data_IF_973481446179
#
_entry.id   IF_973481446179
#
_cell.length_a   1.000
_cell.length_b   1.000
_cell.length_c   1.000
_cell.angle_alpha   90.00
_cell.angle_beta   90.00
_cell.angle_gamma   90.00
#
_symmetry.space_group_name_H-M   'P 1'
#
loop_
_entity.id
_entity.type
_entity.pdbx_description
1 polymer ?
#
# COMPACT_ATOMS: atom_id res chain seq x y z
N UNK A 1 -33.69 7.21 31.63
CA UNK A 1 -33.57 5.91 31.03
C UNK A 1 -33.67 5.75 29.41
N UNK A 2 -32.88 4.33 28.88
CA UNK A 2 -32.62 3.58 28.05
C UNK A 2 -32.54 4.14 26.56
N UNK A 3 -31.66 3.99 26.05
CA UNK A 3 -31.33 3.16 25.05
C UNK A 3 -30.02 2.82 24.64
N UNK A 4 -28.94 1.66 25.64
CA UNK A 4 -27.82 0.75 25.23
C UNK A 4 -28.53 -0.29 24.24
N UNK A 5 -28.28 -0.71 23.43
CA UNK A 5 -28.38 -1.71 22.70
C UNK A 5 -27.59 -2.23 21.58
N UNK A 6 -26.82 -3.18 21.80
CA UNK A 6 -26.37 -3.94 20.98
C UNK A 6 -25.30 -4.06 20.04
N UNK A 7 -24.50 -4.19 19.99
CA UNK A 7 -23.09 -4.46 19.13
C UNK A 7 -23.17 -5.75 19.37
N UNK A 8 -23.36 -6.47 17.70
CA UNK A 8 -23.21 -7.41 17.30
C UNK A 8 -21.69 -8.06 16.88
N UNK A 9 -20.86 -8.37 17.55
CA UNK A 9 -19.54 -8.66 17.08
C UNK A 9 -19.41 -9.74 16.17
N UNK A 10 -18.58 -10.09 15.04
CA UNK A 10 -18.54 -10.76 14.37
C UNK A 10 -17.44 -11.52 14.41
N UNK A 11 -17.57 -13.09 14.80
CA UNK A 11 -16.88 -14.02 14.48
C UNK A 11 -15.23 -14.39 14.68
N UNK A 12 -15.22 -15.38 15.91
CA UNK A 12 -13.64 -15.67 16.41
C UNK A 12 -13.42 -17.07 15.61
N UNK A 13 -14.57 -18.02 14.77
CA UNK A 13 -14.70 -18.73 13.62
C UNK A 13 -13.17 -19.11 12.86
N UNK A 14 -13.03 -17.59 12.18
CA UNK A 14 -12.33 -17.97 11.08
C UNK A 14 -10.26 -18.06 11.45
N UNK A 15 -9.84 -17.62 12.30
CA UNK A 15 -8.29 -17.38 12.82
C UNK A 15 -8.53 -19.11 13.21
N UNK A 16 -9.30 -19.48 13.77
CA UNK A 16 -9.02 -21.08 14.30
C UNK A 16 -8.86 -21.86 13.01
N UNK A 17 -9.49 -21.75 11.76
CA UNK A 17 -9.53 -22.59 10.54
C UNK A 17 -7.97 -22.60 9.83
N UNK A 18 -7.91 -21.14 9.67
CA UNK A 18 -6.22 -20.68 9.21
C UNK A 18 -5.45 -21.54 9.68
N UNK A 19 -5.43 -21.50 11.50
CA UNK A 19 -4.28 -22.20 11.53
C UNK A 19 -3.97 -23.53 11.58
N UNK A 20 -5.04 -24.05 11.31
CA UNK A 20 -4.76 -25.54 11.11
C UNK A 20 -4.91 -25.72 9.92
N UNK A 21 -4.64 -24.90 9.27
CA UNK A 21 -4.61 -25.35 7.86
C UNK A 21 -2.96 -24.64 7.18
N UNK A 22 -2.82 -23.96 8.13
CA UNK A 22 -0.91 -23.54 7.94
C UNK A 22 -0.36 -25.25 8.11
N UNK A 23 -0.61 -25.29 9.43
CA UNK A 23 -0.32 -26.57 10.24
C UNK A 23 -0.04 -28.04 9.56
N UNK A 24 -1.23 -27.80 8.50
CA UNK A 24 -1.17 -29.42 7.53
C UNK A 24 -0.09 -29.21 6.86
N UNK A 25 -0.52 -28.19 6.06
CA UNK A 25 0.64 -27.64 4.76
C UNK A 25 2.61 -27.76 5.19
N UNK A 26 2.51 -27.62 6.68
CA UNK A 26 4.23 -27.74 7.16
C UNK A 26 4.16 -28.91 7.72
N UNK A 27 3.24 -29.44 8.02
CA UNK A 27 3.64 -31.14 8.04
C UNK A 27 3.65 -32.10 6.77
N UNK A 28 3.20 -31.21 5.59
CA UNK A 28 3.39 -32.38 4.65
C UNK A 28 4.75 -31.71 4.12
N UNK A 29 5.12 -31.20 4.35
CA UNK A 29 6.19 -30.74 3.64
C UNK A 29 7.63 -30.52 3.99
N UNK A 30 7.64 -30.79 5.95
CA UNK A 30 8.48 -31.09 6.76
C UNK A 30 9.50 -32.67 6.60
N UNK A 31 8.28 -33.37 5.39
CA UNK A 31 9.03 -34.79 5.25
C UNK A 31 9.38 -34.94 3.76
N UNK A 32 8.75 -33.50 2.34
CA UNK A 32 8.76 -33.88 1.24
C UNK A 32 9.98 -33.82 0.64
N UNK A 33 11.10 -34.38 -0.21
CA UNK A 33 11.86 -34.20 -1.15
C UNK A 33 11.52 -32.75 -2.18
N UNK A 34 12.37 -31.99 -2.23
CA UNK A 34 11.86 -31.12 -3.29
C UNK A 34 11.44 -30.61 -4.41
N UNK A 35 11.44 -32.32 -5.17
CA UNK A 35 10.06 -32.20 -6.23
C UNK A 35 8.87 -32.47 -5.51
N UNK A 36 8.58 -33.12 -4.53
CA UNK A 36 7.37 -33.21 -3.59
C UNK A 36 6.65 -32.03 -3.61
N UNK A 37 7.91 -31.02 -2.83
CA UNK A 37 7.10 -29.70 -2.06
C UNK A 37 6.91 -29.22 -3.46
N UNK A 38 7.37 -28.90 -4.52
CA UNK A 38 7.12 -28.32 -5.51
C UNK A 38 6.15 -28.79 -6.13
N UNK A 39 5.35 -30.42 -6.12
CA UNK A 39 4.22 -30.44 -6.67
C UNK A 39 3.06 -30.22 -5.56
N UNK A 40 3.26 -30.30 -4.33
CA UNK A 40 2.23 -29.87 -3.26
C UNK A 40 1.92 -28.26 -3.05
N UNK A 41 2.72 -27.24 -3.54
CA UNK A 41 3.08 -26.20 -3.33
C UNK A 41 2.15 -25.95 -4.84
N UNK A 42 2.62 -26.35 -5.92
CA UNK A 42 2.02 -26.23 -6.97
C UNK A 42 0.34 -26.41 -6.98
N UNK A 43 -0.05 -27.94 -6.52
CA UNK A 43 -1.43 -28.36 -6.39
C UNK A 43 -2.44 -27.25 -5.50
N UNK A 44 -2.05 -26.87 -4.13
CA UNK A 44 -2.23 -25.31 -3.60
C UNK A 44 -2.42 -23.95 -4.33
N UNK A 45 -1.30 -23.83 -5.12
CA UNK A 45 -1.70 -22.54 -5.99
C UNK A 45 -3.01 -22.35 -6.74
N UNK A 46 -2.66 -24.14 -7.57
CA UNK A 46 -3.78 -23.89 -8.49
C UNK A 46 -5.24 -24.40 -8.24
N UNK A 47 -5.77 -25.05 -6.56
CA UNK A 47 -6.40 -25.01 -5.68
C UNK A 47 -6.67 -23.54 -5.61
N UNK A 48 -6.37 -22.55 -5.04
CA UNK A 48 -6.71 -21.10 -4.61
C UNK A 48 -7.25 -20.70 -5.73
N UNK A 49 -6.00 -20.81 -6.96
CA UNK A 49 -6.62 -19.74 -7.93
C UNK A 49 -7.94 -20.18 -8.75
N UNK A 50 -8.06 -21.59 -8.89
CA UNK A 50 -9.64 -22.33 -8.94
C UNK A 50 -10.53 -21.46 -8.38
N UNK A 51 -10.50 -22.17 -7.19
CA UNK A 51 -11.50 -20.93 -6.15
C UNK A 51 -11.57 -19.27 -6.09
N UNK A 52 -11.24 -18.46 -6.37
CA UNK A 52 -10.77 -17.20 -7.15
C UNK A 52 -11.91 -17.04 -8.22
N UNK A 53 -11.78 -17.90 -9.19
CA UNK A 53 -11.91 -17.50 -10.65
C UNK A 53 -13.34 -18.44 -10.65
N UNK A 54 -13.68 -18.87 -10.03
CA UNK A 54 -14.73 -19.79 -10.04
C UNK A 54 -15.18 -21.11 -10.06
N UNK A 55 -13.65 -21.88 -10.80
CA UNK A 55 -13.47 -23.05 -11.24
C UNK A 55 -13.92 -24.06 -10.35
N UNK A 56 -14.66 -25.28 -10.41
CA UNK A 56 -14.87 -26.84 -9.43
C UNK A 56 -13.65 -27.33 -8.95
N UNK A 57 -12.53 -27.53 -10.07
CA UNK A 57 -11.27 -28.16 -9.78
C UNK A 57 -10.50 -27.75 -10.57
N UNK A 58 -8.83 -27.78 -9.50
CA UNK A 58 -7.42 -27.02 -10.06
C UNK A 58 -7.10 -27.74 -11.07
N UNK A 59 -8.17 -28.75 -12.03
CA UNK A 59 -7.00 -29.51 -13.25
C UNK A 59 -7.98 -28.67 -14.24
N UNK A 60 -9.04 -27.53 -14.17
CA UNK A 60 -9.25 -26.59 -15.18
C UNK A 60 -7.69 -25.68 -15.36
N UNK A 61 -6.76 -25.47 -14.08
CA UNK A 61 -5.83 -24.46 -14.20
C UNK A 61 -4.42 -24.73 -15.00
N UNK A 62 -4.24 -24.14 -15.80
CA UNK A 62 -2.92 -24.36 -16.58
C UNK A 62 -2.02 -24.03 -15.81
N UNK A 63 -1.03 -24.80 -15.45
CA UNK A 63 0.40 -24.54 -14.42
C UNK A 63 1.10 -23.74 -15.33
N UNK A 64 0.96 -23.46 -16.44
CA UNK A 64 2.11 -22.25 -17.36
C UNK A 64 1.22 -21.09 -18.09
N UNK A 65 -0.19 -21.92 -18.45
CA UNK A 65 -1.13 -20.67 -18.70
C UNK A 65 -0.99 -19.23 -18.02
N UNK A 66 -0.96 -17.92 -18.91
CA UNK A 66 -0.99 -16.59 -17.91
C UNK A 66 -2.08 -16.05 -17.15
N UNK A 67 -1.95 -15.77 -16.07
CA UNK A 67 -3.60 -15.21 -15.70
C UNK A 67 -4.30 -14.58 -16.33
N UNK A 68 -3.60 -13.64 -16.75
CA UNK A 68 -4.32 -12.61 -17.95
C UNK A 68 -5.12 -13.35 -19.07
N UNK A 69 -4.63 -14.35 -19.39
CA UNK A 69 -5.20 -15.35 -20.16
C UNK A 69 -6.48 -16.01 -19.52
N UNK A 70 -6.48 -16.70 -18.22
CA UNK A 70 -7.94 -16.93 -17.73
C UNK A 70 -8.49 -16.46 -16.75
N UNK A 71 -8.21 -14.54 -17.69
CA UNK A 71 -9.78 -13.87 -16.54
C UNK A 71 -9.01 -13.49 -15.41
N UNK A 72 -8.31 -13.09 -15.07
CA UNK A 72 -7.59 -12.98 -13.79
C UNK A 72 -7.05 -11.16 -13.87
N UNK A 73 -8.40 -10.60 -12.90
CA UNK A 73 -8.48 -8.88 -12.78
C UNK A 73 -7.30 -8.36 -11.13
N UNK A 74 -7.21 -6.94 -11.10
CA UNK A 74 -7.20 -6.65 -10.04
C UNK A 74 -7.59 -7.09 -8.91
N UNK A 75 -8.93 -7.31 -8.32
CA UNK A 75 -9.15 -8.17 -7.53
C UNK A 75 -9.33 -9.38 -7.25
N UNK A 76 -9.00 -10.42 -8.31
CA UNK A 76 -8.89 -11.80 -8.22
C UNK A 76 -7.19 -11.88 -7.43
N UNK A 77 -6.38 -10.89 -8.02
CA UNK A 77 -4.84 -10.52 -7.73
C UNK A 77 -4.79 -10.46 -6.18
N UNK A 78 -5.48 -9.86 -5.64
CA UNK A 78 -5.56 -9.87 -3.96
C UNK A 78 -6.30 -10.68 -3.53
N UNK A 79 -7.31 -11.23 -3.79
CA UNK A 79 -7.97 -12.36 -3.25
C UNK A 79 -6.90 -13.65 -3.32
N UNK A 80 -6.35 -14.13 -4.60
CA UNK A 80 -5.47 -15.18 -4.22
C UNK A 80 -4.04 -15.00 -3.53
N UNK A 81 -4.11 -13.43 -3.59
CA UNK A 81 -2.50 -13.31 -2.46
C UNK A 81 -2.90 -13.34 -1.19
N UNK A 82 -4.24 -13.22 -0.46
CA UNK A 82 -4.75 -13.04 0.83
C UNK A 82 -5.09 -14.73 1.17
N UNK A 83 -5.49 -15.52 0.37
CA UNK A 83 -5.75 -16.74 0.44
C UNK A 83 -4.47 -17.46 0.45
N UNK A 84 -3.38 -17.25 -0.36
CA UNK A 84 -2.22 -17.70 -0.06
C UNK A 84 -1.50 -17.49 1.38
N UNK A 85 -1.58 -16.09 1.57
CA UNK A 85 -1.05 -15.98 2.83
C UNK A 85 -1.43 -16.53 4.25
N UNK A 86 -2.86 -17.00 3.67
CA UNK A 86 -3.45 -17.56 4.85
C UNK A 86 -3.03 -18.88 5.18
N UNK A 87 -2.85 -19.82 3.86
CA UNK A 87 -2.39 -21.29 3.79
C UNK A 87 -1.05 -21.51 4.07
N UNK A 88 -0.30 -20.31 3.80
CA UNK A 88 1.44 -20.42 3.74
C UNK A 88 1.90 -19.72 4.99
N UNK A 89 0.85 -19.28 5.50
CA UNK A 89 1.39 -17.98 6.77
C UNK A 89 2.70 -17.16 6.22
N UNK A 90 3.46 -17.13 5.21
CA UNK A 90 4.08 -16.36 4.59
C UNK A 90 3.59 -14.96 4.32
N UNK A 91 4.03 -13.72 4.28
CA UNK A 91 3.87 -12.35 3.59
C UNK A 91 4.27 -12.69 2.50
N UNK A 92 2.87 -11.98 1.55
CA UNK A 92 3.22 -12.49 -0.16
C UNK A 92 3.10 -10.60 -0.01
N UNK A 93 4.35 -10.31 -1.33
CA UNK A 93 3.77 -8.54 -1.64
C UNK A 93 2.35 -8.66 -2.68
N UNK A 94 1.79 -7.39 -2.64
CA UNK A 94 0.64 -7.10 -3.56
C UNK A 94 1.07 -7.13 -5.11
N UNK A 95 2.31 -7.28 -5.40
CA UNK A 95 2.76 -7.52 -7.06
C UNK A 95 2.58 -9.18 -7.17
N UNK A 96 2.56 -9.96 -6.57
CA UNK A 96 2.47 -11.17 -6.79
C UNK A 96 2.03 -12.13 -8.16
N UNK A 97 0.72 -11.62 -8.39
CA UNK A 97 0.55 -12.17 -9.72
C UNK A 97 1.25 -11.55 -11.41
N UNK A 98 2.05 -9.92 -11.18
CA UNK A 98 2.33 -9.04 -12.36
C UNK A 98 3.77 -9.63 -12.38
N UNK A 99 4.59 -9.96 -11.04
CA UNK A 99 5.90 -10.64 -10.83
C UNK A 99 5.91 -12.28 -11.41
N UNK A 100 4.82 -12.82 -11.14
CA UNK A 100 4.83 -14.40 -11.40
C UNK A 100 3.64 -14.45 -12.58
N UNK A 101 3.89 -15.04 -13.55
CA UNK A 101 2.71 -14.57 -14.14
C UNK A 101 2.08 -15.91 -14.30
N UNK A 102 2.08 -16.69 -13.87
CA UNK A 102 1.28 -17.84 -13.82
C UNK A 102 1.55 -18.77 -12.77
N UNK A 103 0.53 -19.90 -12.65
CA UNK A 103 1.04 -20.79 -10.87
C UNK A 103 1.98 -21.80 -10.56
N UNK A 104 2.90 -22.02 -12.44
CA UNK A 104 4.32 -22.53 -11.75
C UNK A 104 5.26 -21.60 -11.07
N UNK A 105 5.11 -20.38 -11.76
CA UNK A 105 6.01 -19.06 -11.50
C UNK A 105 5.48 -18.70 -9.28
N UNK A 106 4.50 -18.65 -9.62
CA UNK A 106 3.90 -18.08 -7.99
C UNK A 106 4.38 -19.50 -6.68
N UNK A 107 4.19 -20.87 -7.51
CA UNK A 107 4.34 -22.36 -6.61
C UNK A 107 5.88 -22.15 -6.08
N UNK A 108 7.40 -22.01 -7.61
CA UNK A 108 8.59 -21.53 -7.32
C UNK A 108 8.99 -20.96 -6.26
N UNK A 109 8.18 -19.25 -6.25
CA UNK A 109 8.45 -18.72 -5.20
C UNK A 109 8.16 -18.70 -4.01
N UNK A 110 6.75 -19.31 -3.38
CA UNK A 110 6.42 -19.78 -2.34
C UNK A 110 6.87 -20.73 -2.06
N UNK A 111 8.07 -22.16 -2.45
CA UNK A 111 8.55 -22.84 -1.95
C UNK A 111 9.86 -22.06 -1.59
N UNK A 112 10.39 -20.94 -2.71
CA UNK A 112 11.80 -20.38 -2.35
C UNK A 112 11.75 -19.80 -0.68
N UNK A 113 10.44 -19.26 -0.24
CA UNK A 113 10.11 -18.31 0.89
C UNK A 113 10.08 -19.30 2.15
N UNK A 114 9.21 -20.59 1.84
CA UNK A 114 9.01 -21.36 2.76
C UNK A 114 10.60 -22.20 3.28
N UNK A 115 11.27 -22.23 2.29
CA UNK A 115 12.38 -22.92 2.54
C UNK A 115 13.53 -22.24 3.42
N UNK A 116 13.34 -20.74 2.73
CA UNK A 116 14.02 -19.67 3.48
C UNK A 116 13.96 -19.20 5.18
N UNK A 117 12.52 -19.50 5.36
CA UNK A 117 11.91 -19.76 6.71
C UNK A 117 12.55 -20.95 7.91
N UNK A 118 12.64 -22.10 6.96
CA UNK A 118 13.16 -23.45 7.78
C UNK A 118 14.54 -23.28 7.68
N UNK A 119 14.88 -22.88 7.02
CA UNK A 119 16.59 -22.93 7.22
C UNK A 119 17.15 -22.06 8.63
N UNK A 120 16.24 -20.91 8.19
CA UNK A 120 16.61 -19.72 9.87
C UNK A 120 16.03 -19.97 10.79
N UNK A 121 15.61 -21.41 10.87
CA UNK A 121 14.95 -22.03 12.13
C UNK A 121 16.11 -22.18 13.54
N UNK A 122 17.08 -22.91 13.16
CA UNK A 122 18.30 -22.78 14.28
C UNK A 122 19.17 -21.82 14.00
N UNK A 123 18.97 -20.71 13.43
CA UNK A 123 19.92 -19.79 14.08
C UNK A 123 19.18 -18.41 14.63
N UNK A 124 17.80 -18.74 14.49
CA UNK A 124 16.93 -17.63 15.57
C UNK A 124 16.70 -17.92 17.45
N UNK A 125 17.77 -18.95 17.70
CA UNK A 125 17.89 -18.84 18.99
C UNK A 125 18.82 -17.93 19.30
N UNK A 126 20.40 -17.60 19.06
CA UNK A 126 21.46 -17.07 18.77
C UNK A 126 21.27 -15.31 18.81
N UNK A 127 20.13 -15.63 18.04
CA UNK A 127 19.92 -13.94 17.62
C UNK A 127 18.96 -12.61 18.19
N UNK A 128 18.87 -12.99 18.98
CA UNK A 128 17.63 -12.51 19.82
C UNK A 128 17.69 -11.42 21.00
N UNK A 129 19.19 -10.84 20.50
CA UNK A 129 19.71 -9.82 21.70
C UNK A 129 19.87 -8.67 20.64
N UNK A 130 19.46 -8.27 19.08
CA UNK A 130 19.68 -7.50 18.36
C UNK A 130 18.26 -6.85 17.92
N UNK A 131 17.90 -5.28 18.13
CA UNK A 131 16.61 -5.10 17.53
C UNK A 131 16.52 -5.77 16.25
N UNK A 132 15.49 -6.47 16.22
CA UNK A 132 15.17 -7.05 14.93
C UNK A 132 13.91 -6.31 14.01
N UNK A 133 14.36 -5.57 12.62
CA UNK A 133 13.88 -4.69 11.85
C UNK A 133 12.30 -5.62 11.77
N UNK A 134 11.48 -5.12 12.29
CA UNK A 134 9.99 -5.96 12.01
C UNK A 134 9.71 -5.15 10.59
N UNK A 135 9.59 -6.52 9.65
CA UNK A 135 8.71 -5.93 8.20
C UNK A 135 7.93 -4.93 8.29
N UNK A 136 7.87 -4.23 7.73
CA UNK A 136 6.53 -3.42 7.84
C UNK A 136 5.16 -4.40 7.33
N UNK A 137 4.33 -4.06 8.12
CA UNK A 137 2.94 -4.53 8.11
C UNK A 137 1.79 -3.58 7.55
N UNK A 138 1.00 -3.76 7.06
CA UNK A 138 -0.24 -2.96 6.59
C UNK A 138 -0.90 -2.08 7.83
N UNK A 139 -0.04 -2.63 9.31
CA UNK A 139 -0.98 -2.01 10.37
C UNK A 139 0.51 -1.41 11.26
N UNK A 140 1.57 -1.29 10.42
CA UNK A 140 2.73 -0.27 10.73
C UNK A 140 2.14 0.77 10.60
N UNK A 141 2.31 2.07 12.48
CA UNK A 141 1.80 3.32 12.21
C UNK A 141 3.15 4.37 11.46
N UNK A 142 2.63 4.83 10.78
CA UNK A 142 3.39 5.99 10.01
C UNK A 142 3.67 7.14 11.08
N UNK A 143 4.73 7.41 11.37
CA UNK A 143 5.10 8.62 12.31
C UNK A 143 5.76 10.02 11.59
N UNK A 144 4.63 10.91 12.04
CA UNK A 144 5.25 11.89 11.73
C UNK A 144 5.92 12.72 12.56
N UNK A 145 7.45 12.95 12.35
CA UNK A 145 8.38 13.59 13.30
C UNK A 145 8.95 14.76 13.35
N UNK A 146 8.45 15.58 11.61
CA UNK A 146 8.71 17.04 11.42
C UNK A 146 7.80 17.90 10.59
N UNK A 147 7.51 18.60 10.80
CA UNK A 147 6.72 19.53 9.64
C UNK A 147 7.48 20.97 9.06
N UNK A 148 8.01 20.98 7.98
CA UNK A 148 7.55 21.92 7.52
C UNK A 148 7.10 23.31 6.55
N UNK A 149 7.03 24.33 6.55
CA UNK A 149 5.72 24.48 5.44
C UNK A 149 6.14 26.23 4.98
N UNK A 150 5.20 26.26 3.97
CA UNK A 150 5.67 28.05 3.25
C UNK A 150 4.20 28.37 2.82
N UNK A 151 3.00 28.99 3.21
CA UNK A 151 1.61 28.98 3.01
C UNK A 151 1.65 31.21 2.69
N UNK A 152 0.00 30.80 1.99
CA UNK A 152 0.33 32.29 1.92
C UNK A 152 -0.34 33.39 2.76
N UNK A 153 -0.10 34.39 2.80
CA UNK A 153 -0.41 35.45 4.26
C UNK A 153 1.28 35.28 5.41
N UNK A 154 2.25 35.23 4.83
CA UNK A 154 3.21 35.13 5.30
C UNK A 154 3.64 34.52 6.25
N UNK A 155 2.95 32.96 6.02
CA UNK A 155 3.44 32.00 6.44
C UNK A 155 4.78 31.44 6.70
N UNK A 156 5.65 30.97 7.45
CA UNK A 156 6.84 30.65 6.96
C UNK A 156 7.18 29.81 8.16
N UNK A 157 6.43 28.73 9.21
CA UNK A 157 6.28 28.44 10.07
C UNK A 157 5.11 27.21 10.47
N UNK A 158 4.88 26.00 10.70
CA UNK A 158 3.63 25.25 11.36
C UNK A 158 3.02 26.02 12.73
N UNK A 159 3.81 27.24 13.24
CA UNK A 159 3.19 28.02 14.42
C UNK A 159 2.45 29.17 13.83
N UNK A 160 3.47 29.49 12.54
CA UNK A 160 2.65 30.69 11.68
C UNK A 160 1.30 30.10 11.28
N UNK A 161 1.17 29.01 10.41
CA UNK A 161 0.32 28.39 10.62
C UNK A 161 -1.06 28.62 11.30
N UNK A 162 -0.46 28.23 12.73
CA UNK A 162 -1.24 28.18 13.67
C UNK A 162 -1.53 29.02 14.08
N UNK A 163 -0.91 30.14 14.57
CA UNK A 163 -1.42 31.18 14.62
C UNK A 163 -2.25 32.02 13.32
N UNK A 164 -2.50 32.11 11.82
CA UNK A 164 -2.80 32.29 11.01
C UNK A 164 -4.47 31.57 11.04
N UNK A 165 -4.61 30.26 11.90
CA UNK A 165 -6.25 29.59 11.72
C UNK A 165 -6.34 29.93 13.03
N UNK A 166 -6.26 29.85 14.28
CA UNK A 166 -6.29 30.46 15.15
C UNK A 166 -6.90 32.39 15.46
N UNK A 167 -6.01 32.82 14.59
CA UNK A 167 -6.62 34.00 14.48
C UNK A 167 -7.59 34.31 13.27
N UNK A 168 -8.22 33.28 12.17
CA UNK A 168 -9.10 33.11 11.62
C UNK A 168 -8.42 34.25 10.48
N UNK A 169 -7.36 34.49 10.44
CA UNK A 169 -7.15 35.84 9.39
C UNK A 169 -7.23 35.23 7.58
N UNK A 170 -7.47 36.35 6.99
CA UNK A 170 -7.78 35.36 6.02
C UNK A 170 -6.38 35.89 5.15
N UNK A 171 -5.75 34.78 4.07
CA UNK A 171 -4.66 35.39 3.57
C UNK A 171 -4.87 35.22 1.67
N UNK A 172 -6.03 35.59 1.74
CA UNK A 172 -6.16 36.31 -0.30
C UNK A 172 -5.42 37.40 -0.23
N UNK A 173 -4.59 37.93 -1.15
CA UNK A 173 -4.32 38.86 -1.05
C UNK A 173 -3.51 39.15 -2.57
N UNK A 174 -3.19 40.19 -2.72
CA UNK A 174 -3.15 41.30 -5.02
C UNK A 174 -2.49 40.00 -5.28
N UNK A 175 -2.27 40.18 -6.89
CA UNK A 175 -1.05 39.62 -7.20
C UNK A 175 -0.08 39.84 -7.14
N UNK A 176 1.27 39.26 -7.37
CA UNK A 176 2.36 39.67 -7.41
C UNK A 176 2.80 40.27 -8.18
N UNK A 177 3.96 41.32 -7.75
CA UNK A 177 3.90 41.86 -8.70
C UNK A 177 5.30 41.97 -9.54
N UNK A 178 6.08 40.56 -9.21
CA UNK A 178 7.38 40.60 -9.61
C UNK A 178 7.92 39.33 -10.05
N UNK A 179 6.44 38.70 -10.71
CA UNK A 179 6.29 37.88 -11.78
C UNK A 179 6.00 37.61 -13.09
N UNK A 180 6.61 39.21 -13.18
CA UNK A 180 6.86 38.96 -15.07
C UNK A 180 5.09 39.45 -15.58
N UNK A 181 3.90 39.38 -14.78
CA UNK A 181 2.73 39.56 -15.08
C UNK A 181 2.04 40.85 -15.56
N UNK A 182 1.58 40.48 -16.41
CA UNK A 182 0.95 42.02 -16.84
C UNK A 182 -0.56 41.79 -16.76
N UNK A 183 -0.64 42.11 -15.00
CA UNK A 183 -2.55 41.66 -14.38
C UNK A 183 -2.73 42.92 -14.57
N UNK A 184 -2.94 43.81 -15.52
CA UNK A 184 -4.03 44.60 -16.17
C UNK A 184 -4.06 44.30 -17.65
N UNK A 185 -3.28 43.67 -18.61
CA UNK A 185 -3.68 42.99 -19.47
C UNK A 185 -4.47 41.88 -19.21
N UNK A 186 -4.15 41.13 -18.02
CA UNK A 186 -4.76 39.75 -18.10
C UNK A 186 -6.18 39.83 -17.22
N UNK A 187 -6.72 40.87 -16.94
CA UNK A 187 -7.68 41.55 -16.12
C UNK A 187 -8.60 41.91 -17.32
N UNK A 188 -10.49 41.11 -16.72
CA UNK A 188 -11.36 41.45 -17.40
C UNK A 188 -12.78 41.10 -16.37
N UNK A 189 -13.37 42.50 -16.20
CA UNK A 189 -14.56 42.06 -15.06
C UNK A 189 -15.52 41.40 -15.62
N UNK A 190 -15.34 40.81 -16.94
CA UNK A 190 -16.52 40.37 -17.31
C UNK A 190 -16.12 38.37 -17.40
N UNK A 191 -16.64 37.16 -16.58
CA UNK A 191 -16.77 36.45 -16.69
C UNK A 191 -16.77 35.46 -18.35
N UNK A 192 -15.66 34.90 -18.42
CA UNK A 192 -15.54 34.21 -19.45
C UNK A 192 -14.87 34.06 -20.78
N UNK A 193 -14.81 35.81 -20.46
CA UNK A 193 -13.28 36.06 -21.66
C UNK A 193 -12.69 35.22 -22.26
N UNK A 194 -12.07 34.59 -23.29
CA UNK A 194 -10.94 33.84 -23.36
C UNK A 194 -9.74 34.84 -22.88
N UNK A 195 -8.49 34.17 -22.14
CA UNK A 195 -7.43 34.49 -21.95
C UNK A 195 -7.42 35.62 -20.92
N UNK A 196 -8.48 35.77 -19.96
CA UNK A 196 -8.79 37.10 -18.91
C UNK A 196 -9.10 36.42 -17.99
N UNK A 197 -8.56 36.92 -17.03
CA UNK A 197 -9.45 36.48 -15.47
C UNK A 197 -9.94 37.85 -14.80
N UNK A 198 -11.52 37.73 -14.20
CA UNK A 198 -11.98 38.03 -13.38
C UNK A 198 -11.52 38.36 -11.93
N UNK A 199 -10.52 38.15 -11.61
CA UNK A 199 -10.17 37.83 -10.10
C UNK A 199 -8.75 38.25 -10.08
N UNK A 200 -8.63 39.25 -9.34
CA UNK A 200 -6.81 39.76 -8.88
C UNK A 200 -6.27 39.57 -7.49
N UNK A 201 -7.59 38.67 -6.96
CA UNK A 201 -6.54 38.41 -5.66
C UNK A 201 -6.59 36.84 -5.58
N UNK A 202 -5.77 36.57 -4.65
CA UNK A 202 -5.61 34.97 -4.52
C UNK A 202 -4.40 34.82 -3.11
N UNK A 203 -4.72 33.74 -2.56
CA UNK A 203 -3.37 32.98 -2.06
C UNK A 203 -1.74 32.78 -2.61
N UNK A 204 -0.60 34.20 -2.49
CA UNK A 204 0.45 33.84 -2.91
C UNK A 204 1.37 34.01 -2.01
N UNK A 205 2.22 33.04 -2.31
CA UNK A 205 3.76 33.20 -1.81
C UNK A 205 4.34 34.32 -2.05
N UNK A 206 4.56 35.54 -1.30
CA UNK A 206 5.56 36.25 -2.28
C UNK A 206 6.62 36.01 -2.80
N UNK A 207 7.52 36.07 -1.58
CA UNK A 207 8.97 35.31 -1.83
C UNK A 207 9.30 34.36 -1.97
N UNK A 208 8.89 33.54 -3.24
CA UNK A 208 8.74 32.31 -3.68
C UNK A 208 9.76 32.03 -4.58
N UNK A 209 10.45 33.37 -5.04
CA UNK A 209 11.97 33.35 -6.03
C UNK A 209 13.12 33.60 -4.63
N UNK A 210 12.70 33.68 -3.66
CA UNK A 210 13.91 33.81 -2.47
C UNK A 210 14.18 32.06 -2.70
N UNK A 211 15.83 31.93 -2.88
CA UNK A 211 16.45 30.40 -2.47
C UNK A 211 17.71 30.77 -2.26
N UNK A 212 18.30 30.36 -1.49
CA UNK A 212 20.19 29.90 -0.82
C UNK A 212 20.55 29.20 -1.84
N UNK A 213 21.49 29.95 -3.05
CA UNK A 213 21.83 29.23 -3.97
C UNK A 213 23.30 28.83 -3.13
N UNK A 214 24.10 29.72 -2.34
CA UNK A 214 25.12 29.19 -1.71
C UNK A 214 25.27 28.35 -0.94
N UNK A 215 23.99 27.91 -0.32
CA UNK A 215 24.01 26.98 0.68
C UNK A 215 23.79 25.87 -0.19
N UNK A 216 23.37 25.57 -1.20
CA UNK A 216 23.13 24.46 -1.80
C UNK A 216 24.46 24.22 -2.91
N UNK A 217 24.71 25.12 -3.13
CA UNK A 217 25.95 24.87 -4.36
C UNK A 217 25.62 25.30 -5.62
#
# INVERSE_FOLDING_TARGET
ALLRGRVRGPVRRTVQAQGAETSELARRLAGASVQERDRIVLELVRTQVAAVLGHPSPDAIGPETAFREQGFDSLAAVELRNLLQAATGLRLPATLVFDYPNSRAVAGYVVEKLSATTAQAPARAAAAAAPRATAPSDADPIAIVSISCRFPGGVRSAEDLWNLVAEGRDAVGAFPTDRGWDADAIYDPEPGTPGKTYAKDGGFLYDAAEFDAEFFG
#
